data_IF_306519115032
#
_entry.id   IF_306519115032
#
_cell.length_a   1.000
_cell.length_b   1.000
_cell.length_c   1.000
_cell.angle_alpha   90.00
_cell.angle_beta   90.00
_cell.angle_gamma   90.00
#
_symmetry.space_group_name_H-M   'P 1'
#
loop_
_entity.id
_entity.type
_entity.pdbx_description
1 polymer ?
#
# COMPACT_ATOMS: atom_id res chain seq x y z
N UNK A 1 13.59 7.26 -65.11
CA UNK A 1 13.37 7.63 -63.87
C UNK A 1 12.20 7.12 -62.90
N UNK A 2 12.86 5.99 -61.65
CA UNK A 2 11.73 5.56 -60.63
C UNK A 2 12.84 4.58 -59.42
N UNK A 3 13.22 5.73 -58.64
CA UNK A 3 12.64 5.37 -57.18
C UNK A 3 13.82 4.14 -56.49
N UNK A 4 14.68 4.52 -56.18
CA UNK A 4 15.62 4.18 -55.21
C UNK A 4 14.58 3.86 -53.36
N UNK A 5 14.32 2.75 -53.08
CA UNK A 5 13.84 2.50 -51.61
C UNK A 5 15.15 2.82 -50.98
N UNK A 6 15.05 3.76 -49.86
CA UNK A 6 15.81 3.51 -48.55
C UNK A 6 15.00 2.90 -47.45
N UNK A 7 15.66 1.39 -47.29
CA UNK A 7 15.34 0.84 -45.87
C UNK A 7 15.81 1.95 -44.94
N UNK A 8 15.31 2.30 -44.25
CA UNK A 8 15.39 3.28 -42.91
C UNK A 8 15.20 1.76 -41.77
N UNK A 9 16.40 1.21 -41.48
CA UNK A 9 16.29 0.38 -40.27
C UNK A 9 15.85 1.27 -38.61
N UNK A 10 15.23 1.21 -38.72
CA UNK A 10 14.44 1.66 -37.34
C UNK A 10 15.10 0.68 -36.29
N UNK A 11 15.96 0.78 -35.54
CA UNK A 11 16.35 -0.10 -34.34
C UNK A 11 15.27 0.55 -33.39
N UNK A 12 14.08 -0.03 -33.00
CA UNK A 12 13.42 -0.24 -32.20
C UNK A 12 14.40 -0.94 -30.61
N UNK A 13 14.79 0.03 -29.98
CA UNK A 13 15.49 -0.49 -28.60
C UNK A 13 14.58 -0.82 -27.90
N UNK A 14 14.10 -1.96 -27.61
CA UNK A 14 13.36 -2.83 -26.94
C UNK A 14 14.15 -2.65 -25.41
N UNK A 15 13.60 -1.32 -24.93
CA UNK A 15 13.90 -1.38 -23.26
C UNK A 15 12.82 -2.18 -23.02
N UNK A 16 13.16 -3.04 -22.23
CA UNK A 16 12.77 -4.50 -22.08
C UNK A 16 11.99 -3.65 -20.32
N UNK A 17 10.86 -3.99 -19.98
CA UNK A 17 9.80 -3.11 -19.02
C UNK A 17 10.56 -3.04 -17.78
N UNK A 18 10.46 -1.82 -16.95
CA UNK A 18 10.81 -1.93 -15.53
C UNK A 18 9.65 -3.14 -15.14
N UNK A 19 10.03 -3.99 -14.54
CA UNK A 19 9.22 -4.84 -13.37
C UNK A 19 8.64 -4.34 -12.32
N UNK A 20 7.55 -3.93 -12.59
CA UNK A 20 6.59 -3.58 -11.37
C UNK A 20 5.69 -4.78 -11.49
N UNK A 21 6.26 -5.57 -10.11
CA UNK A 21 5.67 -7.06 -10.07
C UNK A 21 5.25 -6.90 -8.87
N UNK A 22 3.97 -6.54 -8.54
CA UNK A 22 3.53 -7.06 -6.92
C UNK A 22 3.10 -8.66 -6.59
N UNK A 23 2.52 -9.51 -7.40
CA UNK A 23 2.73 -11.00 -7.39
C UNK A 23 4.14 -11.21 -6.71
N UNK A 24 5.31 -10.75 -7.14
CA UNK A 24 7.00 -11.14 -6.78
C UNK A 24 7.02 -10.20 -5.43
N UNK A 25 6.16 -9.15 -5.35
CA UNK A 25 6.59 -8.39 -4.30
C UNK A 25 7.74 -7.27 -4.40
N UNK A 26 8.31 -7.38 -5.92
CA UNK A 26 9.91 -6.27 -5.81
C UNK A 26 9.13 -5.21 -7.15
N UNK A 27 10.32 -3.96 -7.11
CA UNK A 27 9.83 -2.75 -7.15
C UNK A 27 11.37 -2.78 -7.52
N UNK A 28 11.56 -2.04 -8.69
CA UNK A 28 12.80 -1.63 -9.30
C UNK A 28 12.15 -0.37 -9.84
N UNK A 29 13.04 0.75 -9.58
CA UNK A 29 13.02 2.31 -10.09
C UNK A 29 13.24 2.97 -11.07
N UNK A 30 13.41 4.08 -11.36
CA UNK A 30 13.81 4.34 -12.28
C UNK A 30 15.29 4.56 -12.52
N UNK A 31 15.98 4.12 -11.38
CA UNK A 31 17.10 4.26 -11.05
C UNK A 31 18.16 2.60 -11.33
N UNK A 32 17.02 1.82 -12.07
CA UNK A 32 17.70 0.70 -12.10
C UNK A 32 17.85 -0.16 -10.18
N UNK A 33 17.97 0.55 -9.36
CA UNK A 33 17.65 -0.21 -7.93
C UNK A 33 16.56 -0.87 -7.96
N UNK A 34 16.60 -2.05 -7.18
CA UNK A 34 15.74 -3.20 -6.84
C UNK A 34 15.37 -3.13 -5.38
N UNK A 35 14.20 -2.87 -4.67
CA UNK A 35 13.35 -3.49 -3.79
C UNK A 35 13.09 -4.84 -3.35
N UNK A 36 13.56 -5.18 -2.21
CA UNK A 36 12.75 -7.05 -2.34
C UNK A 36 11.86 -6.82 -1.32
N UNK A 37 10.86 -6.63 -1.59
CA UNK A 37 9.70 -6.81 -0.23
C UNK A 37 9.29 -8.15 -0.27
N UNK A 38 9.48 -9.58 -0.84
CA UNK A 38 9.22 -10.09 -0.53
C UNK A 38 9.08 -10.76 1.05
N UNK A 39 10.31 -10.44 1.65
CA UNK A 39 10.51 -11.38 3.45
C UNK A 39 9.65 -10.25 4.26
N UNK A 40 8.60 -9.33 3.94
CA UNK A 40 7.69 -9.04 4.56
C UNK A 40 6.34 -9.74 4.07
N UNK A 41 6.22 -10.57 2.93
CA UNK A 41 5.44 -11.68 2.78
C UNK A 41 5.19 -12.99 3.95
N UNK A 42 5.22 -12.36 4.78
CA UNK A 42 5.13 -13.79 6.17
C UNK A 42 3.82 -14.57 5.99
N UNK A 43 3.91 -15.62 6.25
CA UNK A 43 2.56 -16.45 6.36
C UNK A 43 1.43 -15.89 6.96
N UNK A 44 1.79 -14.92 8.37
CA UNK A 44 0.90 -14.31 8.99
C UNK A 44 1.22 -12.51 8.84
N UNK A 45 0.33 -11.89 8.88
CA UNK A 45 0.09 -10.73 8.81
C UNK A 45 1.07 -9.66 9.98
N UNK A 46 0.98 -8.72 9.80
CA UNK A 46 0.89 -7.13 10.98
C UNK A 46 -0.41 -7.39 11.44
N UNK A 47 -0.56 -7.27 12.50
CA UNK A 47 -1.87 -7.05 13.69
C UNK A 47 -1.17 -6.28 14.91
N UNK A 48 -1.74 -5.42 14.87
CA UNK A 48 -1.74 -4.62 16.06
C UNK A 48 -3.00 -3.48 16.40
N UNK A 49 -3.00 -2.79 17.73
CA UNK A 49 -3.82 -1.94 18.18
C UNK A 49 -3.46 -0.59 18.71
N UNK A 50 -3.83 0.54 17.58
CA UNK A 50 -3.58 1.95 17.58
C UNK A 50 -4.61 2.96 18.50
N UNK A 51 -3.98 3.58 18.98
CA UNK A 51 -5.02 4.89 19.44
C UNK A 51 -4.69 5.70 18.33
N UNK A 52 -6.22 6.06 17.91
CA UNK A 52 -5.84 7.59 16.81
C UNK A 52 -6.98 8.57 17.06
N UNK A 53 -6.79 9.67 16.65
CA UNK A 53 -7.69 10.69 17.23
C UNK A 53 -8.71 10.85 15.63
N UNK A 54 -10.25 10.90 16.45
CA UNK A 54 -11.38 11.07 15.69
C UNK A 54 -11.21 12.77 14.81
N UNK A 55 -11.22 12.97 14.04
CA UNK A 55 -11.22 13.84 13.33
C UNK A 55 -12.51 14.27 12.77
N UNK A 56 -13.25 14.85 12.21
CA UNK A 56 -14.63 15.50 11.58
C UNK A 56 -15.21 14.64 10.61
N UNK A 57 -16.38 13.85 10.36
CA UNK A 57 -16.61 12.63 9.66
C UNK A 57 -16.52 11.17 9.96
N UNK A 58 -15.77 11.21 11.37
CA UNK A 58 -15.53 9.90 11.86
C UNK A 58 -14.02 9.23 11.05
N UNK A 59 -13.70 10.58 10.77
CA UNK A 59 -12.00 10.08 9.65
C UNK A 59 -10.98 9.92 11.01
N UNK A 60 -9.96 9.33 10.83
CA UNK A 60 -8.73 8.64 11.89
C UNK A 60 -7.64 9.65 11.40
N UNK A 61 -6.91 10.08 12.21
CA UNK A 61 -5.48 11.01 12.29
C UNK A 61 -4.95 10.58 13.53
N UNK A 62 -3.02 10.45 13.28
CA UNK A 62 -2.56 10.48 14.45
C UNK A 62 -1.98 11.54 15.49
N UNK A 63 -2.60 12.49 14.51
CA UNK A 63 -1.31 13.89 14.92
C UNK A 63 -2.48 15.28 15.46
N UNK A 64 -3.89 15.26 15.79
CA UNK A 64 -4.61 15.90 16.31
C UNK A 64 -6.19 15.14 16.53
N UNK A 65 -6.50 15.46 17.53
CA UNK A 65 -8.12 15.61 17.86
C UNK A 65 -9.38 15.85 19.17
N UNK A 66 -10.12 15.99 19.09
CA UNK A 66 -10.42 16.32 20.59
C UNK A 66 -11.05 15.26 20.84
N UNK A 67 -11.52 13.80 20.33
CA UNK A 67 -11.57 12.65 20.82
C UNK A 67 -10.48 11.41 20.27
N UNK A 68 -10.46 9.78 20.79
CA UNK A 68 -10.11 9.40 20.79
C UNK A 68 -10.42 7.74 20.68
N UNK A 69 -9.82 6.96 19.42
CA UNK A 69 -10.54 5.61 19.32
C UNK A 69 -9.07 4.57 19.14
N UNK A 70 -9.55 3.42 19.59
CA UNK A 70 -8.74 2.22 19.78
C UNK A 70 -8.76 1.71 18.14
N UNK A 71 -8.02 1.21 17.01
CA UNK A 71 -8.34 0.30 15.92
C UNK A 71 -6.78 -0.36 15.98
N UNK A 72 -8.24 -1.52 15.87
CA UNK A 72 -7.30 -2.90 15.86
C UNK A 72 -7.08 -3.32 14.07
N UNK A 73 -5.62 -3.16 13.96
CA UNK A 73 -5.13 -2.75 12.26
C UNK A 73 -4.63 -4.29 11.71
N UNK A 74 -4.80 -4.87 10.73
CA UNK A 74 -4.13 -5.80 9.86
C UNK A 74 -3.65 -5.70 8.71
N UNK A 75 -2.20 -5.68 8.63
CA UNK A 75 -1.47 -5.54 6.76
C UNK A 75 -0.90 -6.46 6.38
N UNK A 76 -1.34 -7.10 5.17
CA UNK A 76 -0.81 -8.28 4.52
C UNK A 76 0.44 -7.14 3.54
N UNK A 77 1.26 -8.04 3.20
CA UNK A 77 2.31 -7.14 2.14
C UNK A 77 1.78 -7.66 0.68
N UNK A 78 1.82 -7.36 -0.54
CA UNK A 78 1.69 -8.03 -1.89
C UNK A 78 0.69 -8.83 -1.75
N UNK A 79 -0.39 -9.03 -0.89
CA UNK A 79 -1.20 -10.23 -1.18
C UNK A 79 -2.34 -10.07 -0.45
N UNK A 80 -3.30 -10.72 -1.09
CA UNK A 80 -4.78 -10.60 -0.09
C UNK A 80 -4.67 -11.43 1.04
N UNK A 81 -5.26 -11.71 1.94
CA UNK A 81 -5.35 -12.44 3.18
C UNK A 81 -7.09 -11.99 4.28
N UNK A 82 -7.57 -13.51 4.35
CA UNK A 82 -8.71 -13.13 5.16
C UNK A 82 -8.73 -12.29 6.47
N UNK A 83 -9.15 -11.04 6.71
CA UNK A 83 -9.15 -10.72 8.44
C UNK A 83 -9.08 -11.62 9.25
N UNK A 84 -8.20 -11.59 10.35
CA UNK A 84 -7.86 -12.75 11.14
C UNK A 84 -8.58 -11.85 12.88
N UNK A 85 -8.78 -10.25 12.35
CA UNK A 85 -9.19 -9.34 13.52
C UNK A 85 -10.68 -9.09 13.04
N UNK A 86 -11.39 -9.62 12.35
CA UNK A 86 -12.50 -9.87 12.31
C UNK A 86 -13.48 -10.85 11.58
N UNK A 87 -14.53 -11.71 11.69
CA UNK A 87 -15.33 -12.53 11.02
C UNK A 87 -16.37 -11.62 10.13
N UNK A 88 -16.51 -10.31 10.20
CA UNK A 88 -17.33 -9.65 9.94
C UNK A 88 -16.86 -8.40 8.55
N UNK A 89 -15.66 -8.89 8.08
CA UNK A 89 -15.08 -8.02 6.75
C UNK A 89 -16.01 -8.79 6.22
N UNK A 90 -16.35 -8.05 5.28
CA UNK A 90 -17.20 -8.56 3.97
C UNK A 90 -15.86 -9.08 2.52
N UNK A 91 -15.33 -8.35 2.73
CA UNK A 91 -14.37 -8.58 1.43
C UNK A 91 -12.95 -9.11 1.64
N UNK A 92 -12.28 -9.48 0.94
CA UNK A 92 -10.82 -10.30 0.98
C UNK A 92 -10.24 -8.82 0.27
N UNK A 93 -8.74 -9.10 1.13
CA UNK A 93 -8.03 -7.58 0.98
C UNK A 93 -6.74 -7.45 1.70
N UNK A 94 -6.05 -6.72 1.41
CA UNK A 94 -4.36 -6.67 2.16
C UNK A 94 -4.54 -6.18 3.82
N UNK A 95 -5.32 -4.92 3.82
CA UNK A 95 -5.77 -4.19 4.99
C UNK A 95 -6.78 -4.03 5.77
N UNK A 96 -7.00 -4.63 6.53
CA UNK A 96 -8.26 -3.91 7.63
C UNK A 96 -8.31 -3.42 8.92
N UNK A 97 -9.02 -2.62 9.10
CA UNK A 97 -9.01 -2.32 10.25
C UNK A 97 -10.58 -2.55 11.13
N UNK A 98 -10.95 -2.70 12.56
CA UNK A 98 -11.95 -2.88 13.20
C UNK A 98 -11.65 -1.77 14.40
N UNK A 99 -13.07 -1.06 14.29
CA UNK A 99 -13.46 -0.37 15.42
C UNK A 99 -14.95 -0.35 15.97
N UNK A 100 -14.94 0.04 17.21
CA UNK A 100 -16.63 -0.22 17.97
C UNK A 100 -17.87 0.93 17.34
N UNK A 101 -16.82 1.94 16.16
CA UNK A 101 -17.44 2.63 16.11
C UNK A 101 -18.15 2.29 14.20
N UNK A 102 -17.05 2.02 13.14
CA UNK A 102 -16.92 1.99 12.07
C UNK A 102 -17.01 0.57 11.31
N UNK A 103 -17.28 -0.27 12.08
CA UNK A 103 -16.60 -2.03 12.03
C UNK A 103 -16.30 -2.47 11.62
N UNK A 104 -15.98 -3.22 10.48
CA UNK A 104 -14.56 -3.88 9.96
C UNK A 104 -14.76 -2.77 8.34
N UNK A 105 -13.68 -2.58 8.17
CA UNK A 105 -13.10 -1.43 6.84
C UNK A 105 -12.07 -2.20 6.47
N UNK A 106 -11.94 -2.52 5.08
CA UNK A 106 -11.07 -2.87 4.12
C UNK A 106 -10.39 -1.49 3.46
N UNK A 107 -8.86 -1.47 3.40
CA UNK A 107 -8.64 -0.72 2.82
C UNK A 107 -7.90 -0.42 1.26
N UNK A 108 -7.90 -1.96 0.56
CA UNK A 108 -7.89 -2.25 -0.33
C UNK A 108 -7.55 -3.60 -0.84
N UNK A 109 -6.95 -3.73 -1.80
CA UNK A 109 -6.71 -5.42 -2.49
C UNK A 109 -5.57 -4.96 -3.19
N UNK A 110 -4.74 -6.09 -2.95
CA UNK A 110 -2.96 -6.10 -3.75
C UNK A 110 -3.24 -6.71 -4.60
N UNK A 111 -3.89 -7.50 -5.29
CA UNK A 111 -4.16 -7.79 -6.68
C UNK A 111 -4.54 -7.04 -7.84
N UNK A 112 -5.07 -5.69 -7.05
CA UNK A 112 -5.03 -4.16 -7.95
C UNK A 112 -4.09 -3.53 -7.83
N UNK A 113 -3.24 -3.59 -6.80
CA UNK A 113 -1.60 -2.67 -5.86
C UNK A 113 -1.08 -2.12 -7.42
N UNK A 114 -0.48 -0.84 -6.80
CA UNK A 114 0.96 -0.14 -7.44
C UNK A 114 1.99 0.01 -7.00
N UNK A 115 3.01 -0.28 -7.48
CA UNK A 115 4.34 0.42 -6.86
C UNK A 115 4.58 1.59 -7.60
N UNK A 116 5.18 2.49 -6.63
CA UNK A 116 5.44 3.48 -6.82
C UNK A 116 6.91 4.20 -6.37
N UNK A 117 7.31 5.05 -7.41
CA UNK A 117 8.78 5.83 -6.12
C UNK A 117 8.16 5.97 -4.66
N UNK A 118 8.78 5.96 -3.61
CA UNK A 118 8.71 6.85 -2.47
C UNK A 118 8.84 8.03 -2.52
N UNK A 119 8.28 9.24 -1.78
CA UNK A 119 8.52 10.78 -2.12
C UNK A 119 9.69 11.00 -1.20
N UNK A 120 9.84 10.15 -0.10
CA UNK A 120 10.78 10.10 0.80
C UNK A 120 11.92 10.06 0.50
N UNK A 121 12.64 9.57 -0.96
CA UNK A 121 13.86 9.44 -1.46
C UNK A 121 14.20 8.36 -1.58
N UNK A 122 13.86 7.56 -0.32
CA UNK A 122 14.72 6.22 -0.25
C UNK A 122 13.59 5.34 0.03
N UNK A 123 13.24 4.11 -0.64
CA UNK A 123 11.86 3.27 0.10
C UNK A 123 10.65 3.21 -1.33
N UNK A 124 10.06 2.27 -0.62
CA UNK A 124 9.14 1.77 -1.68
C UNK A 124 7.55 2.27 -1.53
N UNK A 125 6.70 2.81 -2.46
CA UNK A 125 5.56 3.33 -2.63
C UNK A 125 4.19 2.32 -2.88
N UNK A 126 3.37 1.53 -1.99
CA UNK A 126 2.55 0.51 -2.33
C UNK A 126 1.21 1.39 -2.38
N UNK A 127 0.15 1.40 -3.35
CA UNK A 127 -0.90 1.82 -3.40
C UNK A 127 -1.72 1.01 -3.41
N UNK A 128 -2.94 0.35 -2.85
CA UNK A 128 -4.00 -0.19 -2.98
C UNK A 128 -5.32 0.28 -3.29
N UNK A 129 -6.15 -0.55 -4.22
CA UNK A 129 -7.31 -0.01 -4.66
C UNK A 129 -8.30 -0.94 -4.26
N UNK A 130 -9.86 -0.35 -4.56
CA UNK A 130 -10.90 -1.72 -4.43
C UNK A 130 -11.00 -2.03 -2.86
N UNK A 131 -10.95 -1.26 -1.46
CA UNK A 131 -11.66 -1.67 -0.38
C UNK A 131 -13.28 -1.70 -0.44
N UNK A 132 -13.64 -1.62 1.16
CA UNK A 132 -15.11 -1.42 1.31
C UNK A 132 -15.71 -0.30 0.45
N UNK A 133 -16.77 -0.15 0.11
CA UNK A 133 -17.80 0.06 -0.60
C UNK A 133 -18.41 1.24 0.77
N UNK A 134 -18.06 3.07 -0.06
CA UNK A 134 -18.40 3.87 0.87
C UNK A 134 -20.25 4.12 0.27
N UNK A 135 -19.99 4.59 -0.96
CA UNK A 135 -21.32 4.95 -1.90
C UNK A 135 -20.65 4.50 -3.20
N UNK A 136 -21.78 3.76 -4.14
CA UNK A 136 -21.08 4.03 -5.75
C UNK A 136 -21.03 5.38 -6.32
N UNK A 137 -19.94 5.61 -6.79
CA UNK A 137 -18.67 4.62 -7.14
C UNK A 137 -17.82 4.64 -6.12
N UNK A 138 -17.39 5.17 -5.27
CA UNK A 138 -16.79 5.54 -3.88
C UNK A 138 -16.35 4.16 -3.26
N UNK A 139 -14.62 4.08 -3.40
CA UNK A 139 -14.34 2.74 -2.62
C UNK A 139 -13.58 2.69 -1.49
N UNK A 140 -12.78 2.71 -0.58
CA UNK A 140 -11.82 2.93 0.36
C UNK A 140 -10.76 2.84 -0.41
N UNK A 141 -9.32 3.38 -0.15
CA UNK A 141 -7.80 2.81 -0.75
C UNK A 141 -6.95 2.52 -0.48
N UNK A 142 -5.73 2.54 -0.03
CA UNK A 142 -4.47 2.41 1.01
C UNK A 142 -3.24 3.00 0.26
N UNK A 143 -2.06 3.89 0.85
CA UNK A 143 -0.79 4.44 0.68
C UNK A 143 -0.30 3.58 1.49
N UNK A 144 0.48 2.67 1.22
CA UNK A 144 1.77 1.88 2.14
C UNK A 144 3.82 2.36 1.73
N UNK A 145 4.20 3.31 3.05
CA UNK A 145 4.90 3.82 2.64
C UNK A 145 6.06 2.95 3.24
N UNK A 146 7.00 2.33 2.26
CA UNK A 146 8.01 1.68 3.30
C UNK A 146 9.01 2.11 3.21
N UNK A 147 9.35 2.82 4.22
CA UNK A 147 10.91 3.58 4.34
C UNK A 147 12.30 2.57 5.18
N UNK A 148 13.15 2.88 4.51
CA UNK A 148 14.24 2.59 4.60
C UNK A 148 15.01 2.54 5.90
N UNK A 149 15.46 1.77 6.71
CA UNK A 149 15.89 1.84 7.94
C UNK A 149 16.72 0.52 8.60
N UNK A 150 17.75 0.80 7.89
CA UNK A 150 18.68 -0.67 8.31
C UNK A 150 19.00 -1.49 9.46
N UNK A 151 18.33 -0.51 10.58
CA UNK A 151 18.54 -0.59 11.78
C UNK A 151 17.36 -1.51 12.06
N UNK A 152 16.47 -1.54 11.47
CA UNK A 152 15.31 -2.24 11.76
C UNK A 152 14.94 -3.72 11.60
N UNK A 153 14.84 -4.86 12.29
CA UNK A 153 15.10 -5.88 11.66
C UNK A 153 13.46 -6.57 12.25
N UNK A 154 12.90 -5.68 12.70
CA UNK A 154 11.51 -6.61 13.26
C UNK A 154 10.71 -5.40 12.58
N UNK A 155 10.10 -5.08 11.27
CA UNK A 155 9.40 -4.27 11.05
C UNK A 155 7.97 -3.79 12.30
N UNK A 156 7.41 -2.70 12.56
CA UNK A 156 6.90 -2.23 13.34
C UNK A 156 5.79 -1.63 12.51
N UNK A 157 4.79 -1.76 11.20
CA UNK A 157 3.67 -0.95 10.89
C UNK A 157 3.04 -0.11 11.65
N UNK A 158 2.67 1.35 11.17
CA UNK A 158 1.84 2.40 11.63
C UNK A 158 0.92 2.67 10.94
N UNK A 159 -0.34 2.84 11.19
CA UNK A 159 -1.39 3.95 10.43
C UNK A 159 -1.27 5.46 11.05
N UNK A 160 -0.48 6.45 10.05
CA UNK A 160 -0.16 7.72 9.99
C UNK A 160 -1.64 8.44 10.06
N UNK A 161 -2.32 8.24 9.21
CA UNK A 161 -3.80 9.27 8.94
C UNK A 161 -4.59 8.62 7.98
N UNK A 162 -6.01 8.91 7.70
CA UNK A 162 -6.47 8.81 6.99
C UNK A 162 -6.78 10.24 6.52
N UNK A 163 -6.38 10.41 5.02
CA UNK A 163 -6.07 12.11 3.83
C UNK A 163 -7.60 12.45 4.33
N UNK A 164 -7.33 13.56 4.96
CA UNK A 164 -8.64 14.65 4.53
C UNK A 164 -9.34 15.02 3.16
N UNK A 165 -10.92 14.82 3.54
CA UNK A 165 -11.18 15.00 2.56
C UNK A 165 -10.80 14.09 1.03
N UNK A 166 -10.39 12.73 1.22
CA UNK A 166 -10.63 11.55 0.79
C UNK A 166 -10.44 10.21 1.76
N UNK A 167 -11.06 9.18 0.83
CA UNK A 167 -11.03 8.14 1.60
C UNK A 167 -9.72 6.83 1.62
N UNK A 168 -8.77 7.39 1.63
CA UNK A 168 -7.16 7.09 1.26
C UNK A 168 -6.85 6.99 2.62
N UNK A 169 -6.23 6.07 3.43
CA UNK A 169 -5.28 5.28 4.69
C UNK A 169 -3.90 5.52 4.51
N UNK A 170 -3.31 6.27 5.05
CA UNK A 170 -1.57 6.36 5.10
C UNK A 170 -1.25 5.32 5.68
N UNK A 171 -0.17 4.53 5.51
CA UNK A 171 0.60 3.19 6.56
C UNK A 171 1.69 3.51 6.31
N UNK A 172 3.06 3.37 7.42
CA UNK A 172 4.46 3.54 7.38
C UNK A 172 5.06 2.34 8.13
N UNK A 173 5.72 1.87 6.92
CA UNK A 173 6.34 0.40 7.54
C UNK A 173 8.08 0.83 7.04
N UNK A 174 8.72 0.74 8.55
CA UNK A 174 10.10 0.72 8.16
C UNK A 174 11.02 -0.68 8.18
N UNK A 175 11.78 -0.82 7.83
CA UNK A 175 12.21 -2.25 7.36
C UNK A 175 13.62 -2.06 6.68
N UNK A 176 14.46 -2.78 6.51
CA UNK A 176 15.91 -2.79 6.10
C UNK A 176 15.93 -3.23 4.67
N UNK A 177 14.57 -3.83 4.60
CA UNK A 177 14.22 -4.36 2.87
C UNK A 177 13.45 -2.95 1.75
N UNK A 178 13.36 -1.99 2.02
CA UNK A 178 13.74 -0.94 1.56
C UNK A 178 14.49 0.11 1.18
N UNK A 179 15.21 -0.99 1.92
CA UNK A 179 16.73 -0.12 1.68
C UNK A 179 17.50 -1.03 0.27
#
# INVERSE_FOLDING_TARGET
MRTVAFLLAVFCAAVCGYGKDVRQCKYTDASGKTYDLSPLVSTKPFIWTQTLYVISNNKWDNLAADDTMNVTIQLSVCRNERSMISNNCSTNGSIYTVDKTNGCITWGDAEVAAFDQNPYKDGVFLQMFHGSVIDHPTKYSSNVYFVCNPKVDVPKPVMEHVKVGTNQAHFKVETKYAC
#
